data_IF_044601090180
#
_entry.id   IF_044601090180
#
_cell.length_a   1.000
_cell.length_b   1.000
_cell.length_c   1.000
_cell.angle_alpha   90.00
_cell.angle_beta   90.00
_cell.angle_gamma   90.00
#
_symmetry.space_group_name_H-M   'P 1'
#
loop_
_entity.id
_entity.type
_entity.pdbx_description
1 polymer ?
#
# COMPACT_ATOMS: atom_id res chain seq x y z
N UNK A 1 -18.74 33.54 -21.06
CA UNK A 1 -20.42 32.38 -21.13
C UNK A 1 -19.92 31.17 -21.69
N UNK A 2 -19.78 30.39 -20.60
CA UNK A 2 -19.57 28.67 -21.12
C UNK A 2 -21.51 28.58 -20.62
N UNK A 3 -22.02 28.26 -22.10
CA UNK A 3 -23.77 28.57 -21.95
C UNK A 3 -23.81 26.90 -21.05
N UNK A 4 -25.34 26.58 -20.86
CA UNK A 4 -25.87 25.89 -20.10
C UNK A 4 -25.26 24.69 -20.87
N UNK A 5 -25.29 24.45 -22.14
CA UNK A 5 -25.05 23.39 -23.31
C UNK A 5 -23.54 22.85 -22.98
N UNK A 6 -22.56 23.62 -22.70
CA UNK A 6 -21.80 23.18 -22.07
C UNK A 6 -21.05 22.19 -21.11
N UNK A 7 -21.94 22.36 -20.14
CA UNK A 7 -22.15 21.59 -18.54
C UNK A 7 -22.97 21.04 -19.06
N UNK A 8 -24.51 20.93 -20.13
CA UNK A 8 -25.07 19.70 -19.78
C UNK A 8 -24.56 18.62 -20.39
N UNK A 9 -23.66 18.79 -21.53
CA UNK A 9 -22.85 17.96 -22.33
C UNK A 9 -21.75 17.26 -21.34
N UNK A 10 -20.82 17.71 -20.85
CA UNK A 10 -20.03 17.03 -19.67
C UNK A 10 -20.81 16.31 -18.70
N UNK A 11 -22.11 16.68 -18.13
CA UNK A 11 -22.81 15.64 -17.45
C UNK A 11 -23.04 14.80 -18.16
N UNK A 12 -23.35 14.89 -19.18
CA UNK A 12 -24.31 14.18 -20.24
C UNK A 12 -23.40 13.03 -20.34
N UNK A 13 -21.89 13.36 -20.92
CA UNK A 13 -20.71 12.23 -21.13
C UNK A 13 -20.45 11.84 -19.80
N UNK A 14 -20.37 12.57 -18.38
CA UNK A 14 -19.92 11.91 -17.37
C UNK A 14 -21.12 10.55 -17.21
N UNK A 15 -22.66 11.01 -17.33
CA UNK A 15 -23.41 9.69 -17.11
C UNK A 15 -23.20 8.90 -17.85
N UNK A 16 -22.44 8.99 -19.12
CA UNK A 16 -21.90 7.70 -20.07
C UNK A 16 -21.24 7.12 -19.26
N UNK A 17 -19.57 7.75 -19.22
CA UNK A 17 -18.68 7.04 -18.02
C UNK A 17 -19.27 6.26 -17.14
N UNK A 18 -20.09 7.48 -16.41
CA UNK A 18 -20.15 6.49 -15.07
C UNK A 18 -21.49 4.96 -15.33
N UNK A 19 -22.78 5.45 -16.12
CA UNK A 19 -23.29 4.11 -16.43
C UNK A 19 -22.95 3.18 -17.10
N UNK A 20 -21.31 3.34 -18.08
CA UNK A 20 -20.82 2.11 -18.37
C UNK A 20 -20.05 1.42 -17.30
N UNK A 21 -19.36 2.07 -16.87
CA UNK A 21 -19.03 1.35 -15.83
C UNK A 21 -20.09 1.17 -14.40
N UNK A 22 -20.97 1.36 -14.34
CA UNK A 22 -21.65 0.97 -13.59
C UNK A 22 -22.50 -0.08 -13.88
N UNK A 23 -22.87 -0.38 -14.87
CA UNK A 23 -23.10 -1.56 -16.25
C UNK A 23 -22.41 -2.55 -16.02
N UNK A 24 -21.04 -2.29 -15.89
CA UNK A 24 -20.09 -3.81 -15.64
C UNK A 24 -19.93 -3.91 -14.19
N UNK A 25 -20.58 -3.19 -12.56
CA UNK A 25 -20.58 -3.30 -12.07
C UNK A 25 -21.95 -3.75 -11.71
N UNK A 26 -22.99 -3.68 -11.64
CA UNK A 26 -24.68 -3.57 -11.88
C UNK A 26 -25.51 -5.12 -12.43
N UNK A 27 -24.41 -5.94 -12.88
CA UNK A 27 -24.89 -7.49 -12.99
C UNK A 27 -25.77 -8.59 -12.10
N UNK A 28 -25.71 -7.92 -11.27
CA UNK A 28 -26.35 -8.97 -10.15
C UNK A 28 -28.16 -8.68 -9.66
N UNK A 29 -28.60 -9.97 -9.12
CA UNK A 29 -29.67 -9.61 -8.89
C UNK A 29 -29.68 -8.69 -7.31
N UNK A 30 -30.96 -7.90 -7.89
CA UNK A 30 -31.29 -6.69 -6.92
C UNK A 30 -31.44 -7.40 -5.35
N UNK A 31 -31.80 -8.71 -5.39
CA UNK A 31 -32.56 -9.01 -4.06
C UNK A 31 -31.21 -9.68 -3.45
N UNK A 32 -30.20 -9.95 -3.71
CA UNK A 32 -28.95 -10.60 -3.26
C UNK A 32 -28.50 -9.57 -1.44
N UNK A 33 -29.12 -9.68 -0.38
CA UNK A 33 -28.56 -9.45 0.84
C UNK A 33 -27.05 -9.44 0.82
N UNK A 34 -26.49 -8.32 1.33
CA UNK A 34 -25.11 -8.40 2.00
C UNK A 34 -24.31 -9.50 2.81
N UNK A 35 -23.48 -10.15 2.91
CA UNK A 35 -22.67 -11.29 3.83
C UNK A 35 -22.28 -10.58 4.68
N UNK A 36 -22.58 -9.97 6.05
CA UNK A 36 -21.71 -9.41 7.08
C UNK A 36 -21.48 -10.32 7.90
N UNK A 37 -19.85 -10.16 8.54
CA UNK A 37 -19.67 -10.87 9.56
C UNK A 37 -19.33 -10.01 10.86
N UNK A 38 -19.80 -11.04 11.99
CA UNK A 38 -19.91 -10.40 13.47
C UNK A 38 -18.64 -10.91 14.11
N UNK A 39 -17.94 -10.09 14.18
CA UNK A 39 -16.66 -10.51 14.66
C UNK A 39 -16.55 -10.98 15.90
N UNK A 40 -15.69 -11.83 15.78
CA UNK A 40 -15.66 -12.96 17.60
C UNK A 40 -14.20 -13.24 17.64
N UNK A 41 -13.61 -13.65 19.01
CA UNK A 41 -12.25 -14.29 19.35
C UNK A 41 -11.94 -15.03 18.15
N UNK A 42 -12.94 -15.84 18.24
CA UNK A 42 -12.60 -17.34 17.28
C UNK A 42 -12.06 -16.84 16.10
N UNK A 43 -12.41 -15.73 15.39
CA UNK A 43 -12.20 -14.88 13.81
C UNK A 43 -10.62 -14.59 14.27
N UNK A 44 -9.74 -14.38 15.12
CA UNK A 44 -8.78 -13.79 14.99
C UNK A 44 -7.66 -14.60 15.55
N UNK A 45 -7.05 -15.06 15.04
CA UNK A 45 -6.11 -16.66 14.94
C UNK A 45 -4.98 -16.08 15.53
N UNK A 46 -4.51 -14.92 15.28
CA UNK A 46 -3.38 -13.69 15.65
C UNK A 46 -3.58 -12.07 15.82
N UNK A 47 -2.87 -11.89 17.14
CA UNK A 47 -3.79 -10.58 17.40
C UNK A 47 -4.73 -11.70 18.51
N UNK A 48 -5.70 -10.45 19.07
CA UNK A 48 -6.92 -10.48 19.76
C UNK A 48 -7.90 -9.50 19.76
N UNK A 49 -9.04 -10.07 19.79
CA UNK A 49 -10.40 -9.50 19.75
C UNK A 49 -11.27 -9.61 20.73
N UNK A 50 -11.41 -8.08 21.33
CA UNK A 50 -12.56 -7.53 22.50
C UNK A 50 -13.64 -6.94 21.68
N UNK A 51 -15.14 -7.84 21.87
CA UNK A 51 -15.80 -7.03 21.33
C UNK A 51 -16.37 -5.48 22.66
N UNK A 52 -17.12 -4.54 21.73
CA UNK A 52 -17.19 -3.53 21.92
C UNK A 52 -18.40 -2.92 21.69
N UNK A 53 -19.39 -2.00 22.38
CA UNK A 53 -20.81 -1.74 21.64
C UNK A 53 -20.89 -1.11 20.43
N UNK A 54 -21.30 -1.74 19.48
CA UNK A 54 -21.38 -1.79 17.99
C UNK A 54 -20.15 -1.56 17.67
N UNK A 55 -19.41 -2.07 17.78
CA UNK A 55 -17.61 -2.55 16.97
C UNK A 55 -17.04 -3.91 17.62
N UNK A 56 -16.05 -4.22 17.11
CA UNK A 56 -15.06 -4.99 17.97
C UNK A 56 -13.59 -4.41 17.72
N UNK A 57 -12.82 -4.30 18.63
CA UNK A 57 -11.48 -4.14 19.08
C UNK A 57 -10.16 -5.16 18.67
N UNK A 58 -9.74 -4.76 17.91
CA UNK A 58 -8.42 -5.56 17.43
C UNK A 58 -7.31 -4.79 18.22
N UNK A 59 -6.47 -5.95 19.10
CA UNK A 59 -4.83 -5.66 19.44
C UNK A 59 -4.16 -6.76 18.45
N UNK A 60 -3.23 -5.81 17.93
CA UNK A 60 -2.53 -5.93 17.54
C UNK A 60 -1.00 -7.12 17.71
N UNK A 61 -0.28 -7.96 17.48
CA UNK A 61 0.46 -8.89 18.54
C UNK A 61 1.47 -7.81 18.83
N UNK A 62 2.42 -8.56 19.79
CA UNK A 62 4.08 -7.46 19.52
C UNK A 62 5.09 -7.31 18.31
N UNK A 63 4.37 -7.52 17.25
CA UNK A 63 5.30 -7.18 16.27
C UNK A 63 4.38 -6.57 15.28
N UNK A 64 3.26 -6.05 15.92
CA UNK A 64 2.33 -5.66 15.05
C UNK A 64 1.56 -6.12 13.90
N UNK A 65 1.26 -6.97 14.13
CA UNK A 65 0.33 -8.19 13.16
C UNK A 65 -0.77 -8.30 14.12
N UNK A 66 -2.33 -8.44 13.12
CA UNK A 66 -3.14 -9.61 13.37
C UNK A 66 -4.28 -10.04 12.02
N UNK A 67 -4.34 -11.20 12.43
CA UNK A 67 -5.11 -11.98 11.23
C UNK A 67 -6.59 -12.08 11.32
N UNK A 68 -7.04 -11.93 10.80
CA UNK A 68 -8.70 -12.55 10.87
C UNK A 68 -9.42 -12.71 10.00
N UNK A 69 -9.16 -14.11 10.33
CA UNK A 69 -10.11 -15.59 9.56
C UNK A 69 -11.32 -15.29 9.05
N UNK A 70 -12.26 -14.72 8.33
CA UNK A 70 -13.39 -14.70 7.95
C UNK A 70 -14.25 -15.87 6.82
N UNK A 71 -14.81 -16.51 7.71
CA UNK A 71 -15.27 -17.79 7.05
C UNK A 71 -16.07 -17.34 5.31
N UNK A 72 -15.97 -18.42 4.45
CA UNK A 72 -16.14 -17.77 2.99
C UNK A 72 -17.17 -19.46 2.42
N UNK A 73 -17.40 -20.27 3.25
CA UNK A 73 -17.67 -21.53 2.85
C UNK A 73 -18.85 -21.45 2.01
N UNK A 74 -19.32 -22.19 1.44
CA UNK A 74 -20.76 -21.52 0.71
C UNK A 74 -20.84 -19.88 0.31
N UNK A 75 -20.26 -19.37 -0.17
CA UNK A 75 -20.58 -17.73 -0.84
C UNK A 75 -19.94 -18.22 -1.71
N UNK A 76 -21.06 -18.23 -2.89
CA UNK A 76 -19.92 -17.85 -4.18
C UNK A 76 -19.46 -16.11 -4.44
N UNK A 77 -18.23 -15.98 -4.95
CA UNK A 77 -17.47 -15.07 -5.26
C UNK A 77 -18.27 -14.32 -6.00
N UNK A 78 -18.40 -14.84 -7.07
CA UNK A 78 -19.18 -14.08 -8.23
C UNK A 78 -20.10 -12.97 -7.55
N UNK A 79 -21.22 -13.76 -7.09
CA UNK A 79 -22.09 -12.79 -6.32
C UNK A 79 -21.71 -11.59 -5.61
N UNK A 80 -20.57 -11.85 -4.94
CA UNK A 80 -19.87 -11.18 -4.17
C UNK A 80 -18.53 -10.28 -4.60
N UNK A 81 -18.78 -9.58 -5.20
CA UNK A 81 -17.36 -8.86 -5.59
C UNK A 81 -16.79 -7.93 -5.18
N UNK A 82 -17.25 -6.94 -3.99
CA UNK A 82 -17.43 -5.96 -2.83
C UNK A 82 -16.76 -6.24 -2.04
N UNK A 83 -15.75 -6.36 -1.49
CA UNK A 83 -15.40 -5.93 0.07
C UNK A 83 -15.22 -5.00 0.65
N UNK A 84 -16.11 -4.60 1.75
CA UNK A 84 -16.03 -3.31 2.93
C UNK A 84 -15.38 -4.18 3.88
N UNK A 85 -14.76 -2.74 4.84
CA UNK A 85 -14.19 -2.93 5.76
C UNK A 85 -14.33 -1.29 6.81
N UNK A 86 -14.99 -1.66 7.01
CA UNK A 86 -15.32 0.08 8.41
C UNK A 86 -14.27 -0.06 9.47
N UNK A 87 -13.38 0.79 9.73
CA UNK A 87 -12.70 1.10 10.56
C UNK A 87 -13.73 2.27 11.40
N UNK A 88 -13.39 2.21 12.43
CA UNK A 88 -13.75 3.11 13.81
C UNK A 88 -12.81 4.32 13.52
N UNK A 89 -12.77 4.96 14.58
CA UNK A 89 -11.53 6.12 14.66
C UNK A 89 -10.56 5.51 14.12
N UNK A 90 -9.95 6.78 13.31
CA UNK A 90 -8.57 6.22 12.70
C UNK A 90 -7.29 6.25 13.75
N UNK A 91 -6.79 4.89 13.74
CA UNK A 91 -6.05 4.48 15.35
C UNK A 91 -4.87 5.70 15.16
N UNK A 92 -4.44 5.99 16.34
CA UNK A 92 -3.18 6.66 16.64
C UNK A 92 -1.88 5.80 17.12
N UNK A 93 -0.92 4.76 16.43
CA UNK A 93 -0.57 5.41 14.87
C UNK A 93 -1.25 5.10 14.06
N UNK A 94 -1.56 5.47 12.69
CA UNK A 94 -2.34 4.65 11.87
C UNK A 94 -2.05 3.59 11.29
N UNK A 95 -2.77 2.78 10.57
CA UNK A 95 -2.48 1.49 9.83
C UNK A 95 -1.71 1.39 9.07
N UNK A 96 -0.93 0.53 9.35
CA UNK A 96 0.37 0.43 8.38
C UNK A 96 -0.27 0.09 6.71
N UNK A 97 -1.11 -1.49 6.88
CA UNK A 97 -1.45 -2.07 5.93
C UNK A 97 -2.61 -2.48 6.69
N UNK A 98 -3.37 -3.02 5.30
CA UNK A 98 -4.37 -3.83 5.45
C UNK A 98 -4.40 -5.03 3.99
N UNK A 99 -4.33 -6.57 3.69
CA UNK A 99 -3.76 -6.78 3.31
C UNK A 99 -4.96 -7.99 3.12
N UNK A 100 -5.51 -8.65 1.97
CA UNK A 100 -6.50 -9.27 1.82
C UNK A 100 -6.25 -10.69 0.81
N UNK A 101 -6.53 -11.57 1.65
CA UNK A 101 -6.24 -13.15 0.90
C UNK A 101 -6.78 -13.82 0.74
N UNK A 102 -7.38 -14.68 -0.12
CA UNK A 102 -8.46 -15.88 -0.18
C UNK A 102 -7.64 -17.05 0.09
N UNK A 103 -8.48 -17.91 0.85
CA UNK A 103 -7.91 -19.33 0.95
C UNK A 103 -8.62 -20.18 0.48
N UNK A 104 -8.08 -21.36 -0.47
CA UNK A 104 -8.38 -22.39 -0.72
C UNK A 104 -8.16 -23.81 -0.71
N UNK A 105 -8.81 -24.32 0.26
CA UNK A 105 -8.41 -25.75 1.13
C UNK A 105 -7.04 -25.44 1.68
N UNK A 106 -5.68 -25.84 0.99
CA UNK A 106 -4.43 -25.34 1.87
C UNK A 106 -3.44 -24.59 1.74
N UNK A 107 -4.22 -23.92 -0.19
CA UNK A 107 -3.07 -22.53 -0.42
C UNK A 107 -4.34 -21.32 -0.49
N UNK A 108 -3.03 -20.79 0.06
CA UNK A 108 -3.44 -18.91 0.23
C UNK A 108 -2.78 -18.05 -0.94
N UNK A 109 -3.92 -17.04 -1.32
CA UNK A 109 -3.54 -16.19 -2.92
C UNK A 109 -3.53 -14.72 -1.98
N UNK A 110 -2.79 -14.09 -2.36
CA UNK A 110 -3.07 -12.28 -2.31
C UNK A 110 -4.23 -11.49 -3.07
N UNK A 111 -5.28 -11.18 -2.95
CA UNK A 111 -6.29 -10.47 -3.64
C UNK A 111 -5.93 -8.94 -4.12
N UNK A 112 -6.18 -8.22 -2.76
CA UNK A 112 -5.89 -6.97 -2.16
C UNK A 112 -5.34 -6.63 -1.31
N UNK A 113 -4.43 -5.35 -1.40
CA UNK A 113 -3.93 -4.66 -0.26
C UNK A 113 -3.91 -3.01 -0.36
N UNK A 114 -4.49 -2.52 0.89
CA UNK A 114 -4.23 -1.43 0.95
C UNK A 114 -3.03 -0.98 1.19
N UNK A 115 -2.32 0.45 0.67
CA UNK A 115 -0.56 0.24 0.40
C UNK A 115 -0.38 1.33 1.90
N UNK A 116 -0.71 1.47 2.44
CA UNK A 116 -0.57 1.66 3.59
C UNK A 116 -1.57 1.91 4.60
N UNK A 117 -2.04 3.29 5.12
CA UNK A 117 -3.40 3.70 6.08
C UNK A 117 -4.70 3.12 5.10
N UNK A 118 -5.41 2.42 6.05
CA UNK A 118 -6.89 1.80 6.05
C UNK A 118 -7.55 3.27 5.78
N UNK A 119 -8.00 3.62 5.29
CA UNK A 119 -9.34 4.97 5.45
C UNK A 119 -10.51 4.19 6.00
N UNK A 120 -10.43 5.04 7.29
CA UNK A 120 -11.76 4.53 7.88
C UNK A 120 -13.09 3.71 7.26
N UNK A 121 -13.25 3.77 6.01
CA UNK A 121 -14.13 2.90 5.36
C UNK A 121 -13.27 2.89 3.77
N UNK A 122 -13.01 1.68 3.51
CA UNK A 122 -12.60 1.07 3.11
C UNK A 122 -13.55 -0.32 1.83
N UNK A 123 -13.48 0.33 0.96
CA UNK A 123 -14.27 -0.52 -0.60
C UNK A 123 -13.16 -1.55 -1.30
N UNK A 124 -13.28 -2.49 -1.34
CA UNK A 124 -12.15 -3.28 -2.13
C UNK A 124 -13.58 -3.74 -3.36
N UNK A 125 -12.40 -3.69 -4.66
CA UNK A 125 -12.92 -4.61 -5.71
C UNK A 125 -12.52 -6.06 -5.96
N UNK A 126 -12.81 -6.83 -6.04
CA UNK A 126 -12.05 -8.41 -5.93
C UNK A 126 -12.56 -8.88 -6.89
N UNK A 127 -13.52 -8.81 -8.04
CA UNK A 127 -14.02 -9.32 -8.82
C UNK A 127 -12.89 -9.25 -10.18
N UNK A 128 -12.22 -8.44 -10.48
CA UNK A 128 -10.82 -8.68 -11.01
C UNK A 128 -9.64 -9.67 -10.80
N UNK A 129 -9.84 -10.02 -9.00
CA UNK A 129 -8.24 -10.94 -9.32
C UNK A 129 -9.14 -12.38 -9.52
N UNK A 130 -8.19 -13.24 -10.50
CA UNK A 130 -8.31 -14.54 -10.90
C UNK A 130 -8.71 -15.24 -9.87
N UNK A 131 -8.24 -14.86 -8.40
CA UNK A 131 -8.49 -15.77 -7.46
C UNK A 131 -9.39 -15.63 -6.39
N UNK A 132 -10.29 -14.30 -6.81
CA UNK A 132 -11.44 -14.24 -6.72
C UNK A 132 -12.68 -15.02 -7.33
N UNK A 133 -12.63 -16.45 -7.57
CA UNK A 133 -13.60 -16.98 -7.96
C UNK A 133 -13.64 -18.46 -7.58
N UNK A 134 -14.73 -18.98 -7.80
CA UNK A 134 -15.18 -20.54 -7.13
C UNK A 134 -15.10 -20.43 -5.93
N UNK A 135 -14.95 -21.89 -5.32
CA UNK A 135 -15.31 -22.19 -4.09
C UNK A 135 -14.21 -21.73 -2.45
N UNK A 136 -14.61 -21.15 -2.20
CA UNK A 136 -13.73 -20.19 -1.00
C UNK A 136 -13.71 -20.97 0.04
N UNK A 137 -12.62 -21.60 1.44
CA UNK A 137 -12.76 -21.64 2.51
C UNK A 137 -12.94 -20.74 3.33
N UNK A 138 -12.15 -19.49 3.13
CA UNK A 138 -12.48 -18.31 4.14
C UNK A 138 -11.77 -16.91 3.43
N UNK A 139 -11.87 -16.11 4.03
CA UNK A 139 -10.99 -14.76 3.39
C UNK A 139 -10.31 -14.35 4.77
N UNK A 140 -9.18 -13.87 4.61
CA UNK A 140 -8.04 -13.85 5.79
C UNK A 140 -7.95 -12.12 5.43
N UNK A 141 -7.80 -11.18 6.24
CA UNK A 141 -7.36 -9.66 6.29
C UNK A 141 -6.21 -9.67 7.85
N UNK A 142 -4.91 -9.52 6.62
CA UNK A 142 -4.41 -8.97 7.86
C UNK A 142 -3.94 -7.39 7.72
N UNK A 143 -3.92 -7.56 9.36
CA UNK A 143 -3.75 -5.94 9.48
C UNK A 143 -2.02 -5.92 10.53
N UNK A 144 -1.62 -5.16 9.69
CA UNK A 144 0.10 -4.63 10.11
C UNK A 144 -0.23 -3.11 10.51
N UNK A 145 0.46 -2.62 11.76
CA UNK A 145 0.92 -2.04 12.57
C UNK A 145 1.76 -1.71 13.38
N UNK A 146 1.67 -0.93 14.32
CA UNK A 146 2.87 -1.02 16.12
C UNK A 146 2.70 -1.93 16.39
N UNK A 147 3.57 -2.68 17.16
CA UNK A 147 3.27 -3.34 18.54
C UNK A 147 1.95 -3.23 19.12
N UNK A 148 1.11 -4.39 19.60
CA UNK A 148 0.20 -4.07 20.77
C UNK A 148 -0.63 -2.35 19.86
N UNK A 149 -0.90 -2.19 18.68
CA UNK A 149 -1.43 -1.29 18.51
C UNK A 149 -3.06 -1.74 18.71
N UNK A 150 -4.01 -0.41 19.08
CA UNK A 150 -5.29 -1.31 18.75
C UNK A 150 -5.99 0.24 18.07
N UNK A 151 -7.19 -1.00 17.03
CA UNK A 151 -7.87 -1.15 15.92
C UNK A 151 -9.23 -1.48 16.30
N UNK A 152 -10.49 -0.48 16.17
CA UNK A 152 -11.75 -0.72 15.72
C UNK A 152 -12.05 -0.76 14.94
N UNK A 153 -12.70 -2.05 14.53
CA UNK A 153 -13.67 -2.24 13.01
C UNK A 153 -15.24 -1.98 13.80
N UNK A 154 -16.08 -1.37 13.20
CA UNK A 154 -17.37 -1.59 12.90
C UNK A 154 -18.24 -2.63 11.91
N UNK A 155 -17.77 -2.88 11.00
CA UNK A 155 -18.39 -3.86 10.19
C UNK A 155 -17.45 -4.65 9.19
N UNK A 156 -17.52 -5.64 8.55
CA UNK A 156 -17.00 -6.70 7.94
C UNK A 156 -18.00 -7.22 7.08
N UNK A 157 -18.24 -6.78 5.60
CA UNK A 157 -18.58 -7.52 4.57
C UNK A 157 -18.79 -8.19 3.65
N UNK A 158 -19.11 -9.12 2.84
CA UNK A 158 -19.37 -8.79 1.50
C UNK A 158 -20.45 -8.76 0.37
N UNK A 159 -20.08 -7.68 -0.53
CA UNK A 159 -21.41 -6.87 -0.93
C UNK A 159 -21.68 -7.16 -2.32
N UNK A 160 -22.97 -7.23 -2.65
CA UNK A 160 -23.50 -8.03 -4.12
C UNK A 160 -23.17 -7.01 -4.92
N UNK A 161 -23.13 -6.95 -6.56
CA UNK A 161 -23.14 -5.95 -7.77
C UNK A 161 -23.86 -5.41 -7.74
N UNK A 162 -23.91 -4.10 -7.18
CA UNK A 162 -24.97 -3.18 -7.05
C UNK A 162 -24.02 -1.66 -7.67
N UNK A 163 -24.82 -1.08 -8.62
CA UNK A 163 -24.11 0.33 -9.02
C UNK A 163 -23.69 1.39 -7.91
N UNK A 164 -24.56 1.53 -6.95
CA UNK A 164 -23.87 2.31 -5.47
C UNK A 164 -22.69 1.50 -5.16
N UNK A 165 -22.36 0.19 -4.75
CA UNK A 165 -21.29 -0.39 -5.01
C UNK A 165 -20.33 -0.56 -5.15
N UNK A 166 -20.57 -0.45 -6.35
CA UNK A 166 -19.20 0.17 -7.80
C UNK A 166 -18.86 1.53 -7.51
N UNK A 167 -19.62 2.47 -7.31
CA UNK A 167 -19.37 4.08 -7.41
C UNK A 167 -18.62 4.29 -5.88
N UNK A 168 -19.12 3.45 -4.82
CA UNK A 168 -18.59 3.35 -3.44
C UNK A 168 -17.01 3.41 -3.30
N UNK A 169 -16.81 1.85 -4.18
CA UNK A 169 -15.47 1.33 -4.17
C UNK A 169 -14.84 2.35 -5.00
N UNK A 170 -15.30 2.92 -6.79
CA UNK A 170 -14.75 3.92 -7.19
C UNK A 170 -13.91 5.54 -6.10
N UNK A 171 -15.55 5.49 -5.44
CA UNK A 171 -14.61 7.03 -4.97
C UNK A 171 -13.91 6.57 -3.53
N UNK A 172 -13.83 5.27 -2.62
CA UNK A 172 -12.71 5.01 -2.04
C UNK A 172 -11.36 4.66 -2.82
N UNK A 173 -11.49 4.09 -3.71
CA UNK A 173 -10.04 4.02 -4.59
C UNK A 173 -9.31 5.54 -4.72
N UNK A 174 -10.41 6.73 -5.05
CA UNK A 174 -9.78 7.57 -5.90
C UNK A 174 -9.59 8.79 -4.63
N UNK A 175 -10.49 8.60 -3.52
CA UNK A 175 -10.08 9.25 -2.77
C UNK A 175 -9.00 9.08 -1.58
N UNK A 176 -8.55 8.12 -1.62
CA UNK A 176 -7.73 7.27 -0.58
C UNK A 176 -5.92 7.84 -1.13
N UNK A 177 -5.55 8.52 0.18
CA UNK A 177 -4.31 8.67 0.15
C UNK A 177 -3.15 7.47 0.54
N UNK A 178 -3.10 6.90 -0.43
CA UNK A 178 -1.32 5.90 -0.69
C UNK A 178 -0.47 6.80 0.17
N UNK A 179 0.43 6.05 0.56
CA UNK A 179 2.21 6.22 0.96
C UNK A 179 2.86 7.40 0.04
N UNK A 180 3.51 8.13 0.30
CA UNK A 180 4.82 8.75 -0.89
C UNK A 180 5.27 7.79 -1.33
N UNK A 181 5.48 7.27 -2.57
CA UNK A 181 6.35 6.89 -3.54
C UNK A 181 6.92 7.16 -4.28
N UNK A 182 8.01 6.54 -4.49
CA UNK A 182 9.07 7.58 -5.34
C UNK A 182 8.49 8.12 -7.25
N UNK A 183 7.12 6.62 -7.41
CA UNK A 183 6.24 7.16 -8.85
C UNK A 183 5.17 8.28 -8.49
N UNK A 184 5.06 8.40 -6.98
CA UNK A 184 3.74 9.15 -6.59
C UNK A 184 4.19 10.72 -7.27
N UNK A 185 5.16 11.06 -7.39
CA UNK A 185 5.62 12.81 -7.60
C UNK A 185 5.09 12.71 -9.04
N UNK A 186 5.19 11.62 -10.28
CA UNK A 186 5.04 11.81 -11.38
C UNK A 186 3.70 11.02 -12.11
N UNK A 187 3.18 9.86 -11.15
CA UNK A 187 2.00 9.15 -11.54
C UNK A 187 0.97 9.16 -10.52
N UNK A 188 -0.40 10.00 -11.44
CA UNK A 188 -1.54 9.93 -10.65
C UNK A 188 -2.58 8.59 -11.08
N UNK A 189 -2.27 7.69 -10.03
CA UNK A 189 -3.02 6.65 -9.90
C UNK A 189 -4.35 6.14 -9.24
N UNK A 190 -4.78 7.56 -8.25
CA UNK A 190 -5.33 7.41 -7.39
C UNK A 190 -4.76 6.64 -6.12
N UNK A 191 -5.23 6.01 -4.62
CA UNK A 191 -4.94 5.40 -3.91
C UNK A 191 -4.91 3.97 -4.81
N UNK A 192 -4.16 3.32 -5.05
CA UNK A 192 -3.90 1.95 -6.23
C UNK A 192 -4.78 0.91 -4.47
N UNK A 193 -5.73 0.67 -4.81
CA UNK A 193 -6.13 -0.13 -4.33
C UNK A 193 -6.56 -1.37 -5.75
N UNK A 194 -5.58 -2.42 -5.53
CA UNK A 194 -5.30 -3.10 -6.47
C UNK A 194 -7.05 -3.89 -6.72
N UNK A 195 -7.41 -3.97 -8.34
CA UNK A 195 -8.60 -4.41 -8.51
C UNK A 195 -9.15 -3.09 -9.28
N UNK A 196 -9.09 -1.91 -8.99
CA UNK A 196 -9.80 -0.65 -9.28
C UNK A 196 -10.42 -0.90 -10.76
N UNK A 197 -11.04 -1.08 -11.46
CA UNK A 197 -11.65 -1.36 -13.28
C UNK A 197 -10.86 0.28 -13.73
N UNK A 198 -11.21 1.52 -12.86
CA UNK A 198 -11.10 2.95 -13.65
C UNK A 198 -10.23 3.48 -13.07
N UNK A 199 -9.07 4.31 -13.42
CA UNK A 199 -8.24 4.91 -12.84
C UNK A 199 -8.48 6.68 -13.16
N UNK A 200 -8.32 7.73 -12.50
CA UNK A 200 -8.76 8.70 -12.71
C UNK A 200 -8.34 9.41 -13.92
N UNK A 201 -7.11 9.22 -14.34
CA UNK A 201 -6.70 9.96 -15.61
C UNK A 201 -7.42 9.41 -16.76
N UNK A 202 -7.29 8.20 -17.00
CA UNK A 202 -7.98 7.57 -17.80
C UNK A 202 -9.87 8.23 -17.92
N UNK A 203 -9.95 7.77 -16.53
CA UNK A 203 -11.48 8.65 -16.80
C UNK A 203 -12.00 10.38 -17.08
N UNK A 204 -10.84 11.56 -16.77
CA UNK A 204 -11.01 12.91 -17.29
C UNK A 204 -10.63 12.42 -18.25
N UNK A 205 -10.00 11.49 -18.99
CA UNK A 205 -9.90 11.46 -21.16
C UNK A 205 -10.95 11.07 -20.99
N UNK A 206 -11.51 9.80 -21.16
CA UNK A 206 -12.88 9.39 -21.57
C UNK A 206 -13.93 10.32 -21.37
N UNK A 207 -14.14 10.88 -20.42
CA UNK A 207 -15.19 12.05 -20.44
C UNK A 207 -15.15 13.31 -21.21
N UNK A 208 -13.64 14.14 -21.34
CA UNK A 208 -13.72 15.16 -22.12
C UNK A 208 -13.57 14.62 -23.75
N UNK A 209 -13.34 12.97 -24.04
CA UNK A 209 -13.60 12.33 -25.61
C UNK A 209 -15.47 12.25 -25.71
N UNK A 210 -15.76 11.85 -24.88
CA UNK A 210 -17.51 11.61 -24.81
C UNK A 210 -18.04 13.02 -25.14
N UNK A 211 -17.73 14.05 -24.56
CA UNK A 211 -18.40 15.33 -24.25
C UNK A 211 -17.83 16.00 -25.50
N UNK A 212 -16.40 16.01 -26.04
CA UNK A 212 -15.83 16.38 -27.24
C UNK A 212 -16.46 15.81 -28.30
N UNK A 213 -17.07 14.53 -28.57
CA UNK A 213 -17.92 13.72 -29.14
C UNK A 213 -19.11 14.41 -29.69
N UNK A 214 -19.93 14.11 -28.15
CA UNK A 214 -21.00 14.83 -28.43
C UNK A 214 -21.11 16.24 -28.71
N UNK A 215 -20.32 17.01 -28.38
CA UNK A 215 -20.32 18.34 -29.07
C UNK A 215 -20.40 18.27 -30.41
N UNK A 216 -19.64 17.39 -31.27
CA UNK A 216 -19.72 17.20 -32.86
C UNK A 216 -20.44 16.41 -33.35
N UNK A 217 -21.45 15.57 -32.59
CA UNK A 217 -22.06 14.92 -33.08
C UNK A 217 -23.43 15.24 -33.31
N UNK A 218 -24.19 15.91 -32.13
CA UNK A 218 -25.15 16.59 -31.88
C UNK A 218 -25.71 17.33 -33.19
N UNK A 219 -25.21 18.34 -33.20
CA UNK A 219 -25.40 19.17 -34.75
C UNK A 219 -25.67 18.25 -36.32
N UNK A 220 -24.78 17.57 -36.00
CA UNK A 220 -25.22 16.09 -37.57
C UNK A 220 -26.49 15.50 -37.15
N UNK A 221 -27.20 15.09 -35.56
CA UNK A 221 -28.24 15.04 -35.44
C UNK A 221 -29.48 15.41 -35.24
N UNK A 222 -29.04 16.59 -34.83
CA UNK A 222 -30.07 17.56 -34.01
C UNK A 222 -30.49 19.10 -34.90
N UNK A 223 -30.84 19.31 -36.10
CA UNK A 223 -30.66 20.41 -36.66
C UNK A 223 -30.37 22.06 -35.67
N UNK A 224 -31.29 21.71 -34.44
CA UNK A 224 -31.30 22.91 -33.96
C UNK A 224 -30.02 23.39 -32.64
N UNK A 225 -28.94 22.37 -32.87
CA UNK A 225 -27.95 22.42 -32.15
C UNK A 225 -26.66 23.27 -32.70
N UNK A 226 -26.38 23.83 -31.96
CA UNK A 226 -24.68 24.66 -32.82
C UNK A 226 -23.12 23.47 -32.66
N UNK A 227 -22.86 23.77 -34.10
CA UNK A 227 -21.19 23.33 -34.01
C UNK A 227 -20.06 23.15 -32.96
N UNK A 228 -19.56 22.15 -32.82
CA UNK A 228 -18.45 22.34 -31.14
C UNK A 228 -17.46 23.54 -31.93
N UNK A 229 -17.44 24.88 -30.04
CA UNK A 229 -16.52 26.04 -30.63
C UNK A 229 -15.37 25.59 -30.47
N UNK A 230 -14.27 25.96 -30.60
CA UNK A 230 -13.00 26.04 -30.36
C UNK A 230 -12.75 26.26 -28.14
N UNK A 231 -13.38 27.08 -27.94
CA UNK A 231 -13.39 27.90 -26.76
C UNK A 231 -13.96 26.78 -25.82
N UNK A 232 -15.19 26.40 -26.62
CA UNK A 232 -16.26 25.10 -25.57
C UNK A 232 -15.12 23.85 -25.39
N UNK A 233 -14.82 23.25 -26.56
CA UNK A 233 -13.74 22.29 -26.50
C UNK A 233 -12.86 22.63 -25.43
N UNK A 234 -12.08 23.76 -25.63
CA UNK A 234 -10.76 24.24 -24.26
C UNK A 234 -11.13 24.17 -23.08
N UNK A 235 -12.80 24.65 -22.81
CA UNK A 235 -13.53 24.35 -21.27
C UNK A 235 -13.95 23.20 -21.13
N UNK A 236 -14.20 22.47 -21.69
CA UNK A 236 -14.51 20.85 -21.36
C UNK A 236 -12.65 20.22 -21.13
N UNK A 237 -11.89 20.76 -21.72
CA UNK A 237 -10.52 19.57 -21.44
C UNK A 237 -10.06 20.60 -20.34
N UNK A 238 -9.75 21.90 -20.03
CA UNK A 238 -9.73 22.93 -18.72
C UNK A 238 -11.05 21.91 -17.66
N UNK A 239 -12.16 21.84 -17.63
CA UNK A 239 -12.95 21.25 -16.68
C UNK A 239 -12.14 19.72 -16.29
N UNK A 240 -12.19 18.78 -16.95
CA UNK A 240 -11.69 17.32 -16.49
C UNK A 240 -10.25 17.75 -16.32
N UNK A 241 -9.51 18.35 -16.38
CA UNK A 241 -8.24 18.86 -16.02
C UNK A 241 -8.28 19.64 -14.28
N UNK A 242 -9.32 20.38 -14.31
CA UNK A 242 -9.35 21.00 -12.81
C UNK A 242 -10.04 19.87 -12.04
N UNK A 243 -10.82 18.41 -12.47
CA UNK A 243 -11.37 18.22 -11.85
C UNK A 243 -10.54 16.94 -11.32
N UNK A 244 -9.62 16.54 -12.24
CA UNK A 244 -8.13 15.55 -12.11
C UNK A 244 -6.96 16.36 -10.60
N UNK A 245 -7.00 17.67 -10.87
CA UNK A 245 -6.38 18.37 -10.58
C UNK A 245 -6.59 18.33 -8.90
N UNK A 246 -8.18 18.75 -8.59
CA UNK A 246 -8.86 18.43 -7.48
C UNK A 246 -8.56 17.43 -6.92
N UNK A 247 -8.59 16.47 -7.12
CA UNK A 247 -8.32 15.01 -6.62
C UNK A 247 -6.56 14.87 -6.46
N UNK A 248 -6.13 15.58 -6.91
CA UNK A 248 -4.76 15.13 -6.99
C UNK A 248 -4.18 16.21 -5.45
N UNK A 249 -4.76 17.76 -5.46
CA UNK A 249 -4.78 18.69 -4.22
C UNK A 249 -5.49 18.00 -3.29
N UNK A 250 -6.42 17.43 -3.15
CA UNK A 250 -7.08 16.63 -1.92
C UNK A 250 -6.11 15.65 -1.17
N UNK A 251 -5.84 14.41 -2.05
CA UNK A 251 -4.53 13.42 -1.90
C UNK A 251 -3.77 13.98 -0.89
N UNK A 252 -3.01 15.23 -2.07
CA UNK A 252 -1.65 16.06 -1.58
C UNK A 252 -2.16 16.52 0.14
N UNK A 253 -3.15 17.16 0.43
CA UNK A 253 -3.84 17.79 1.72
C UNK A 253 -3.38 16.71 2.65
N UNK A 254 -3.90 15.37 2.25
CA UNK A 254 -4.21 14.34 3.06
C UNK A 254 -2.71 13.70 3.47
N UNK A 255 -2.00 13.66 2.53
CA UNK A 255 -0.55 13.53 2.78
C UNK A 255 0.04 14.27 3.87
N UNK A 256 -0.55 15.49 3.38
CA UNK A 256 0.75 16.43 4.39
C UNK A 256 -0.08 16.57 6.03
N UNK A 257 -1.41 16.41 6.12
CA UNK A 257 -1.82 15.96 7.11
C UNK A 257 -1.05 15.43 8.37
N UNK A 258 -1.32 13.69 7.72
CA UNK A 258 -0.58 12.63 7.85
C UNK A 258 0.70 13.12 8.28
N UNK A 259 1.72 13.58 7.63
CA UNK A 259 2.94 14.05 7.52
C UNK A 259 3.01 14.90 8.65
N UNK A 260 2.39 15.80 8.60
CA UNK A 260 2.53 17.22 9.82
C UNK A 260 2.25 16.17 11.34
N UNK A 261 0.96 15.15 11.37
CA UNK A 261 0.76 14.87 12.81
C UNK A 261 2.22 13.48 12.57
N UNK A 262 2.95 13.30 11.68
CA UNK A 262 3.54 12.42 12.06
C UNK A 262 5.03 12.80 12.65
N UNK A 263 5.55 13.92 12.00
CA UNK A 263 6.98 14.77 11.79
C UNK A 263 6.45 16.58 12.88
N UNK A 264 5.75 16.88 13.09
CA UNK A 264 5.54 18.20 13.29
C UNK A 264 6.77 18.59 14.57
N UNK A 265 7.11 19.00 14.62
CA UNK A 265 8.06 19.62 16.25
C UNK A 265 8.94 18.50 16.56
N UNK A 266 9.13 17.53 15.71
CA UNK A 266 10.04 16.25 15.87
C UNK A 266 11.84 16.63 15.45
N UNK A 267 12.49 16.51 15.93
CA UNK A 267 13.78 16.90 15.34
C UNK A 267 14.01 15.72 13.80
N UNK A 268 15.61 16.01 14.00
CA UNK A 268 15.58 14.99 12.54
C UNK A 268 15.98 13.58 12.79
N UNK A 269 16.22 13.81 13.91
CA UNK A 269 16.88 11.65 14.73
C UNK A 269 15.33 11.61 14.46
N UNK A 270 14.57 12.12 15.27
CA UNK A 270 13.40 11.68 15.85
C UNK A 270 11.81 11.54 14.40
N UNK A 271 12.55 12.41 13.53
CA UNK A 271 11.66 12.20 12.40
C UNK A 271 12.48 10.89 11.66
N UNK A 272 13.69 10.29 11.86
CA UNK A 272 14.20 9.31 11.19
C UNK A 272 13.69 8.41 11.75
N UNK A 273 13.95 8.01 12.88
CA UNK A 273 13.29 7.05 13.74
C UNK A 273 11.61 6.47 13.84
N UNK A 274 10.82 7.59 13.55
CA UNK A 274 9.32 7.72 13.05
C UNK A 274 8.91 7.07 11.69
N UNK A 275 10.01 7.71 10.69
CA UNK A 275 10.22 7.52 9.25
C UNK A 275 9.90 6.02 9.16
N UNK A 276 9.75 5.57 7.64
CA UNK A 276 10.52 4.26 7.15
C UNK A 276 11.55 3.49 7.26
N UNK A 277 12.45 4.27 7.56
CA UNK A 277 13.62 4.00 7.26
C UNK A 277 14.36 3.85 9.17
N UNK A 278 13.33 3.65 10.50
CA UNK A 278 13.53 3.59 11.13
C UNK A 278 14.75 2.98 11.77
N UNK A 279 14.35 1.19 11.35
CA UNK A 279 15.10 0.26 11.45
C UNK A 279 16.47 0.19 10.72
N UNK A 280 16.97 1.14 9.69
CA UNK A 280 18.18 0.86 9.26
C UNK A 280 18.64 2.22 9.99
N UNK A 281 17.79 3.42 10.01
CA UNK A 281 18.55 4.21 11.00
C UNK A 281 19.23 4.01 12.29
N UNK A 282 18.03 3.37 12.70
CA UNK A 282 18.44 3.00 14.44
C UNK A 282 20.14 1.60 14.31
N UNK A 283 20.13 0.33 13.82
CA UNK A 283 21.26 0.37 13.41
C UNK A 283 22.23 0.60 13.18
N UNK A 284 22.25 1.69 11.97
CA UNK A 284 23.17 2.65 12.36
C UNK A 284 24.41 3.24 13.06
N UNK A 285 23.09 3.88 13.79
CA UNK A 285 23.55 4.95 15.15
C UNK A 285 24.03 3.78 15.89
N UNK A 286 23.41 2.73 16.28
CA UNK A 286 24.10 1.41 17.37
C UNK A 286 25.45 0.76 16.49
N UNK A 287 25.36 0.65 15.21
CA UNK A 287 26.92 0.42 14.78
C UNK A 287 27.84 1.38 14.83
N UNK A 288 27.91 2.92 14.71
CA UNK A 288 27.96 4.34 14.87
C UNK A 288 28.99 4.01 16.33
N UNK A 289 27.68 3.96 17.02
CA UNK A 289 27.97 4.06 18.72
C UNK A 289 29.19 2.93 18.83
N UNK A 290 29.49 1.12 18.67
CA UNK A 290 30.04 0.52 18.67
C UNK A 290 31.16 0.53 18.24
N UNK A 291 31.28 1.63 16.89
CA UNK A 291 32.79 1.92 16.38
C UNK A 291 33.50 3.31 16.62
N UNK A 292 32.62 4.12 17.44
CA UNK A 292 33.23 5.05 17.67
C UNK A 292 33.70 6.07 17.55
N UNK A 293 35.32 5.22 18.22
CA UNK A 293 36.55 5.84 18.04
C UNK A 293 37.77 4.66 16.88
N UNK A 294 37.47 3.86 16.03
CA UNK A 294 38.23 3.11 15.28
C UNK A 294 37.68 3.44 13.86
N UNK A 295 38.93 4.11 13.44
CA UNK A 295 39.15 3.85 11.60
C UNK A 295 38.82 2.62 11.06
N UNK A 296 37.44 2.19 10.98
CA UNK A 296 37.07 1.06 10.34
C UNK A 296 36.74 0.96 9.01
N UNK A 297 36.58 0.03 8.28
CA UNK A 297 36.45 -0.49 6.69
C UNK A 297 35.02 -1.00 7.36
N UNK A 298 33.94 -0.37 6.55
CA UNK A 298 32.87 -0.73 7.25
C UNK A 298 31.83 -2.26 5.63
N UNK A 299 32.01 -3.75 5.60
CA UNK A 299 31.30 -4.33 4.69
C UNK A 299 29.85 -4.21 4.80
N UNK A 300 28.75 -3.59 4.00
CA UNK A 300 27.27 -3.94 3.97
C UNK A 300 27.06 -5.25 3.42
N UNK A 301 26.43 -5.99 3.61
CA UNK A 301 25.84 -7.20 2.43
C UNK A 301 24.40 -7.15 3.36
N UNK A 302 23.35 -6.65 2.67
CA UNK A 302 22.00 -7.12 2.10
C UNK A 302 21.34 -8.03 1.16
N UNK A 303 20.16 -8.20 1.07
CA UNK A 303 19.74 -8.87 0.08
C UNK A 303 19.02 -8.29 -0.94
N UNK A 304 18.37 -6.70 -0.38
CA UNK A 304 17.60 -5.63 -0.86
C UNK A 304 18.45 -4.58 -1.32
N UNK A 305 18.69 -4.30 -2.55
CA UNK A 305 19.73 -3.18 -2.88
C UNK A 305 19.34 -1.98 -2.44
N UNK A 306 17.67 -1.55 -2.10
CA UNK A 306 17.27 -0.03 -1.67
C UNK A 306 17.86 -0.13 -0.30
N UNK A 307 17.35 -1.29 0.64
CA UNK A 307 17.99 -1.57 2.07
C UNK A 307 19.32 -1.50 2.51
N UNK A 308 19.96 -1.67 1.60
CA UNK A 308 22.04 -2.35 1.59
C UNK A 308 22.45 -0.41 1.06
N UNK A 309 22.00 0.36 0.27
CA UNK A 309 21.79 1.46 -0.21
C UNK A 309 22.02 2.82 0.63
N UNK A 310 20.86 2.52 1.53
CA UNK A 310 20.08 3.32 2.34
C UNK A 310 21.12 3.17 3.73
N UNK A 311 21.22 2.20 3.95
CA UNK A 311 22.39 1.79 5.66
C UNK A 311 23.64 2.11 5.32
N UNK A 312 23.69 2.31 3.68
CA UNK A 312 25.67 2.26 3.47
C UNK A 312 25.54 4.00 3.63
N UNK A 313 24.50 4.80 3.04
CA UNK A 313 24.18 5.79 3.47
C UNK A 313 24.13 6.31 4.72
N UNK A 314 23.48 6.17 5.56
CA UNK A 314 23.22 6.34 7.12
C UNK A 314 24.55 5.96 8.03
N UNK A 315 25.49 4.83 7.56
CA UNK A 315 26.66 4.62 8.12
C UNK A 315 27.58 5.70 7.80
N UNK A 316 27.79 6.53 6.97
CA UNK A 316 28.56 8.36 6.63
C UNK A 316 28.87 9.18 8.07
N UNK A 317 29.54 9.34 8.80
CA UNK A 317 30.75 9.26 7.55
C UNK A 317 32.13 8.47 7.72
N UNK A 318 31.41 6.94 8.41
CA UNK A 318 32.57 5.71 8.39
C UNK A 318 32.67 5.40 6.97
N UNK A 319 33.97 4.56 6.60
CA UNK A 319 34.27 4.39 5.13
C UNK A 319 33.99 2.99 5.02
N UNK A 320 32.86 3.61 4.28
CA UNK A 320 31.48 2.15 3.90
C UNK A 320 31.91 1.97 2.69
N UNK A 321 31.87 0.17 2.37
CA UNK A 321 31.79 -0.45 1.00
C UNK A 321 30.41 -0.85 1.20
N UNK A 322 29.73 -0.99 -0.31
CA UNK A 322 28.67 -1.19 -0.93
C UNK A 322 28.98 -1.20 -1.85
N UNK A 323 28.24 -2.73 -2.82
CA UNK A 323 28.06 -2.45 -4.07
C UNK A 323 26.88 -2.41 -4.48
N UNK A 324 26.69 -1.92 -5.88
CA UNK A 324 25.18 -2.00 -6.31
C UNK A 324 25.24 -2.93 -7.53
N UNK A 325 24.63 -4.19 -7.40
CA UNK A 325 24.06 -5.57 -8.37
C UNK A 325 25.75 -6.49 -8.56
N UNK A 326 26.51 -6.11 -7.38
CA UNK A 326 26.89 -7.47 -7.50
C UNK A 326 27.22 -8.08 -6.20
N UNK A 327 28.61 -8.91 -6.13
CA UNK A 327 28.15 -9.90 -5.02
C UNK A 327 27.95 -9.10 -3.54
N UNK A 328 27.62 -9.50 -2.41
CA UNK A 328 27.14 -8.89 -1.26
C UNK A 328 28.28 -8.22 -0.71
N UNK A 329 29.75 -9.18 -0.79
CA UNK A 329 30.91 -8.72 -0.42
C UNK A 329 32.00 -8.84 -1.52
N UNK A 330 32.81 -8.22 -1.19
CA UNK A 330 34.11 -8.34 -2.40
C UNK A 330 34.81 -10.05 -1.83
N UNK A 331 35.58 -10.12 -2.84
CA UNK A 331 36.33 -11.23 -2.69
C UNK A 331 36.96 -11.67 -1.65
N UNK A 332 36.96 -12.48 -1.29
CA UNK A 332 37.34 -12.73 0.17
C UNK A 332 38.76 -12.41 0.40
N UNK A 333 39.56 -12.50 -0.84
CA UNK A 333 40.73 -12.35 -0.78
C UNK A 333 40.89 -10.98 -0.07
N UNK A 334 39.83 -10.09 -0.46
CA UNK A 334 40.28 -8.28 -0.11
C UNK A 334 39.78 -7.98 0.96
N UNK A 335 39.30 -9.03 2.12
CA UNK A 335 38.53 -9.43 3.55
C UNK A 335 40.04 -8.86 4.18
N UNK A 336 40.20 -8.00 5.18
CA UNK A 336 41.42 -7.62 6.35
C UNK A 336 40.97 -8.09 7.70
N UNK A 337 41.90 -8.73 7.90
CA UNK A 337 41.59 -8.68 9.28
C UNK A 337 41.31 -7.20 10.01
N UNK A 338 40.09 -6.63 11.56
CA UNK A 338 40.12 -5.67 11.62
C UNK A 338 39.00 -5.00 10.66
N UNK A 339 38.43 -5.77 9.45
CA UNK A 339 37.37 -5.32 8.45
C UNK A 339 35.59 -5.63 9.61
N UNK A 340 35.61 -4.86 9.74
CA UNK A 340 33.93 -5.08 10.01
C UNK A 340 32.75 -5.30 8.60
N UNK A 341 32.07 -6.55 8.81
CA UNK A 341 30.89 -6.57 8.46
C UNK A 341 29.50 -6.68 8.56
N UNK A 342 28.42 -5.71 8.20
CA UNK A 342 27.04 -5.54 8.52
C UNK A 342 26.28 -6.58 7.44
N UNK A 343 25.64 -7.39 8.29
CA UNK A 343 24.92 -8.69 7.64
C UNK A 343 23.32 -7.34 8.27
N UNK A 344 22.43 -7.08 7.16
CA UNK A 344 21.45 -6.95 7.20
C UNK A 344 20.29 -8.34 7.11
N UNK A 345 19.37 -8.36 7.99
CA UNK A 345 18.45 -9.61 7.55
C UNK A 345 17.18 -9.12 6.47
N UNK A 346 16.54 -9.41 5.23
CA UNK A 346 17.37 -11.07 5.49
C UNK A 346 19.48 -11.10 4.46
N UNK A 347 20.04 -11.28 4.57
CA UNK A 347 21.22 -11.76 4.25
C UNK A 347 21.45 -13.36 3.45
N UNK A 348 22.37 -13.02 1.95
CA UNK A 348 22.77 -14.14 1.25
C UNK A 348 23.94 -14.65 1.96
N UNK A 349 24.69 -14.21 3.15
CA UNK A 349 25.90 -14.45 3.97
C UNK A 349 25.46 -14.80 5.59
N UNK A 350 25.05 -16.28 5.74
CA UNK A 350 25.04 -16.77 7.03
C UNK A 350 25.86 -16.51 7.79
N UNK A 351 25.77 -16.52 9.09
CA UNK A 351 26.89 -16.02 10.56
C UNK A 351 26.39 -17.16 11.31
N UNK A 352 27.74 -18.28 11.44
CA UNK A 352 27.57 -19.30 12.70
C UNK A 352 27.90 -18.70 13.77
N UNK A 353 27.04 -18.37 14.56
CA UNK A 353 27.68 -17.82 16.33
C UNK A 353 28.06 -18.49 17.13
N UNK A 354 27.88 -19.93 16.68
CA UNK A 354 28.63 -21.02 17.65
C UNK A 354 30.16 -21.46 16.70
N UNK A 355 30.07 -21.12 15.67
CA UNK A 355 31.50 -21.89 15.01
C UNK A 355 32.16 -20.44 14.96
N UNK A 356 31.58 -18.95 15.03
CA UNK A 356 32.36 -17.79 15.22
C UNK A 356 32.52 -17.30 13.47
N UNK A 357 31.87 -18.03 12.71
CA UNK A 357 31.93 -18.00 11.31
C UNK A 357 30.75 -17.38 10.27
N UNK A 358 30.90 -16.39 9.27
CA UNK A 358 30.24 -16.19 8.01
C UNK A 358 30.52 -17.40 6.99
N UNK A 359 29.34 -18.12 6.36
CA UNK A 359 29.49 -18.38 5.69
C UNK A 359 28.69 -17.76 4.44
N UNK A 360 29.48 -17.25 3.35
CA UNK A 360 29.71 -16.84 1.82
C UNK A 360 28.65 -17.80 0.79
N UNK A 361 28.37 -16.84 0.40
CA UNK A 361 27.12 -17.65 -0.99
C UNK A 361 27.82 -18.68 -2.04
N UNK A 362 29.12 -18.69 -2.05
CA UNK A 362 29.98 -19.42 -2.61
C UNK A 362 30.52 -20.61 -1.88
N UNK A 363 30.30 -20.85 -0.26
CA UNK A 363 30.10 -22.01 0.68
C UNK A 363 31.84 -21.72 1.24
N UNK A 364 32.46 -20.60 0.80
CA UNK A 364 33.81 -20.13 1.54
C UNK A 364 33.39 -19.85 3.10
N UNK A 365 34.71 -19.80 3.94
CA UNK A 365 33.78 -19.07 5.54
C UNK A 365 35.10 -18.14 5.85
N UNK A 366 34.57 -17.22 6.80
CA UNK A 366 35.89 -16.16 7.01
C UNK A 366 35.45 -16.32 8.93
N UNK A 367 36.29 -16.64 9.27
CA UNK A 367 36.11 -16.54 10.88
C UNK A 367 36.12 -15.17 11.23
N UNK A 368 35.37 -14.86 12.32
CA UNK A 368 34.77 -13.60 12.52
C UNK A 368 34.30 -13.42 14.13
N UNK A 369 34.18 -12.48 14.78
CA UNK A 369 33.94 -11.92 16.07
C UNK A 369 32.99 -11.61 16.03
N UNK A 370 31.36 -11.32 16.66
CA UNK A 370 30.35 -10.86 16.96
C UNK A 370 30.60 -9.53 17.57
N UNK A 371 30.07 -8.48 17.15
CA UNK A 371 30.12 -6.77 17.54
C UNK A 371 29.06 -6.61 18.33
N UNK A 372 28.26 -6.68 17.32
CA UNK A 372 26.73 -5.88 17.81
C UNK A 372 25.47 -6.63 17.09
N UNK A 373 24.56 -7.79 17.84
CA UNK A 373 23.66 -8.09 17.34
C UNK A 373 22.34 -7.22 17.36
N UNK A 374 21.23 -7.09 16.67
CA UNK A 374 19.82 -6.96 16.70
C UNK A 374 19.30 -7.95 16.01
N UNK A 375 17.74 -7.14 16.04
CA UNK A 375 16.86 -7.96 15.05
C UNK A 375 16.66 -8.12 14.08
N UNK A 376 17.33 -6.68 12.99
CA UNK A 376 17.27 -6.60 11.65
C UNK A 376 18.63 -6.55 11.63
N UNK A 377 19.93 -6.88 12.18
CA UNK A 377 21.00 -7.30 11.58
C UNK A 377 22.32 -7.57 12.36
N UNK A 378 23.93 -7.72 11.84
CA UNK A 378 24.72 -8.36 12.99
C UNK A 378 25.55 -7.41 12.12
N UNK A 379 26.57 -7.39 13.30
CA UNK A 379 27.77 -6.59 13.12
C UNK A 379 28.64 -7.27 13.20
N UNK A 380 29.81 -8.04 12.51
CA UNK A 380 30.93 -8.61 13.15
C UNK A 380 32.16 -8.43 12.56
N UNK A 381 33.46 -8.60 13.74
CA UNK A 381 34.98 -8.29 12.72
C UNK A 381 35.56 -9.42 12.67
N UNK A 382 36.04 -9.20 10.94
CA UNK A 382 36.79 -10.14 10.25
C UNK A 382 38.04 -10.22 11.62
N UNK A 383 38.67 -11.46 11.53
CA UNK A 383 39.86 -11.60 12.45
C UNK A 383 41.20 -12.28 12.28
#
# INVERSE_FOLDING_TARGET
MLTLTGLSLLLGALASVLTGYLASGAGGDAATAPHLWTLRSSLVPLGSAQPIEGATRIVLDNHGRAVIALPAAGIDPASYPYLRVAFGDTPAPPLARLLVRAVRGAAGHWLARSEDVAPRDTWFYLGTAPQWHGALARVELFLLGAPDQTVTIHTIGLYPRSASHALQSLLSAWTSAGPWRHSSVNQHTGGRLDGSLLYPLPAAALLAAFALAACALLPRLFPGFRGLRWPAAGGIVLLCWLLLDTLWQWQLLQRLHTAREQFAGSSNTEKLLAGPDRELFAISRAVKQALADRPARVLVSARDEYRGMRLAYYLYPLNVFWEREGPPLPDPALLRAGDYILLLQPSDVGFDRSAGLLHLPDRRTVPVQPVLITDTGVLVQVL
#
